data_IF_394240041659
#
_entry.id   IF_394240041659
#
_cell.length_a   1.000
_cell.length_b   1.000
_cell.length_c   1.000
_cell.angle_alpha   90.00
_cell.angle_beta   90.00
_cell.angle_gamma   90.00
#
_symmetry.space_group_name_H-M   'P 1'
#
loop_
_entity.id
_entity.type
_entity.pdbx_description
1 polymer ?
#
# COMPACT_ATOMS: atom_id res chain seq x y z
N UNK A 1 20.01 11.26 -0.42
CA UNK A 1 18.49 10.21 -0.08
C UNK A 1 17.18 10.68 -0.70
N UNK A 2 16.19 10.49 -1.65
CA UNK A 2 15.29 10.90 -2.06
C UNK A 2 14.18 10.67 -0.49
N UNK A 3 13.97 12.15 -0.55
CA UNK A 3 13.31 12.79 0.98
C UNK A 3 11.55 11.42 -0.35
N UNK A 4 11.13 10.26 1.08
CA UNK A 4 10.35 9.92 0.61
C UNK A 4 8.66 10.37 0.62
N UNK A 5 8.35 10.66 -0.40
CA UNK A 5 6.38 11.39 -1.09
C UNK A 5 5.71 11.53 0.68
N UNK A 6 5.90 12.25 1.51
CA UNK A 6 5.20 12.17 2.71
C UNK A 6 3.90 12.39 2.25
N UNK A 7 3.24 10.79 1.75
CA UNK A 7 1.89 11.08 1.87
C UNK A 7 0.69 12.02 3.11
N UNK A 8 -0.39 12.33 3.13
CA UNK A 8 -0.78 12.69 4.65
C UNK A 8 -1.06 10.93 5.41
N UNK A 9 -1.23 11.42 6.21
CA UNK A 9 -1.54 9.98 7.63
C UNK A 9 -2.89 9.23 7.02
N UNK A 10 -3.95 9.94 7.00
CA UNK A 10 -5.57 9.36 6.07
C UNK A 10 -5.00 8.42 4.87
N UNK A 11 -4.35 8.89 3.75
CA UNK A 11 -3.87 8.58 2.52
C UNK A 11 -3.25 7.24 2.30
N UNK A 12 -2.41 7.11 3.38
CA UNK A 12 -1.92 6.21 4.21
C UNK A 12 -2.60 5.14 4.83
N UNK A 13 -3.32 5.50 5.51
CA UNK A 13 -4.25 4.37 6.31
C UNK A 13 -5.37 4.02 5.20
N UNK A 14 -5.69 4.81 4.87
CA UNK A 14 -6.74 4.11 3.17
C UNK A 14 -6.14 3.32 2.26
N UNK A 15 -5.03 3.54 1.94
CA UNK A 15 -4.35 2.55 1.37
C UNK A 15 -3.77 1.11 1.82
N UNK A 16 -3.25 1.41 3.32
CA UNK A 16 -3.47 -0.22 4.03
C UNK A 16 -4.40 -0.61 3.95
N UNK A 17 -5.33 -0.05 4.39
CA UNK A 17 -6.59 -0.78 4.43
C UNK A 17 -7.39 -1.39 3.44
N UNK A 18 -7.16 -0.78 2.28
CA UNK A 18 -7.37 -1.50 0.61
C UNK A 18 -6.73 -2.74 0.38
N UNK A 19 -5.03 -2.44 0.67
CA UNK A 19 -4.22 -3.57 0.37
C UNK A 19 -4.36 -4.92 1.56
N UNK A 20 -4.45 -4.88 2.21
CA UNK A 20 -4.71 -5.82 3.44
C UNK A 20 -6.29 -6.63 3.09
N UNK A 21 -7.27 -5.45 2.50
CA UNK A 21 -8.92 -6.24 2.26
C UNK A 21 -8.43 -7.05 0.74
N UNK A 22 -7.57 -6.30 -0.20
CA UNK A 22 -6.80 -7.51 -1.29
C UNK A 22 -6.87 -8.47 -1.16
N UNK A 23 -5.55 -8.45 -0.51
CA UNK A 23 -5.02 -10.35 0.25
C UNK A 23 -5.79 -10.97 0.99
N UNK A 24 -6.79 -9.90 1.66
CA UNK A 24 -7.50 -11.02 2.65
C UNK A 24 -8.93 -11.39 1.52
N UNK A 25 -9.06 -10.88 0.21
CA UNK A 25 -10.01 -11.48 -0.15
C UNK A 25 -9.62 -11.83 -1.37
N UNK A 26 -8.36 -11.89 -2.48
CA UNK A 26 -7.68 -13.16 -2.90
C UNK A 26 -5.99 -13.90 -2.00
N UNK A 27 -6.08 -14.56 -1.40
CA UNK A 27 -5.59 -15.46 -1.10
C UNK A 27 -4.19 -15.36 -1.59
N UNK A 28 -4.29 -15.69 -2.86
CA UNK A 28 -2.53 -15.72 -3.93
C UNK A 28 -2.16 -14.67 -4.44
N UNK A 29 -2.73 -13.84 -3.81
CA UNK A 29 -2.34 -12.17 -4.23
C UNK A 29 -1.20 -12.23 -3.29
N UNK A 30 -0.01 -11.90 -3.70
CA UNK A 30 0.94 -11.27 -3.22
C UNK A 30 0.66 -10.02 -2.61
N UNK A 31 1.46 -9.69 -1.81
CA UNK A 31 1.46 -8.13 -0.83
C UNK A 31 1.61 -6.92 -2.17
N UNK A 32 2.43 -7.25 -2.49
CA UNK A 32 3.91 -6.65 -3.96
C UNK A 32 2.60 -6.59 -4.51
N UNK A 33 1.92 -7.58 -5.10
CA UNK A 33 0.50 -7.35 -6.14
C UNK A 33 -0.35 -6.80 -5.79
N UNK A 34 -0.58 -6.45 -4.93
CA UNK A 34 -1.81 -5.96 -3.99
C UNK A 34 -1.35 -4.41 -3.83
N UNK A 35 -0.12 -3.79 -3.90
CA UNK A 35 0.64 -2.54 -3.53
C UNK A 35 0.63 -2.17 -4.84
N UNK A 36 1.09 -2.44 -5.93
CA UNK A 36 0.79 -2.25 -7.46
C UNK A 36 -0.67 -2.10 -8.08
N UNK A 37 -1.64 -2.79 -7.45
CA UNK A 37 -2.98 -2.61 -8.05
C UNK A 37 -3.56 -1.43 -7.04
N UNK A 38 -3.32 -1.01 -6.02
CA UNK A 38 -3.86 -0.22 -5.28
C UNK A 38 -3.35 1.18 -5.03
N UNK A 39 -2.19 1.33 -4.84
CA UNK A 39 -1.27 2.20 -5.29
C UNK A 39 -1.96 3.48 -6.02
N UNK A 40 -1.56 3.52 -7.48
CA UNK A 40 -2.62 4.18 -8.36
C UNK A 40 -3.90 4.40 -8.17
N UNK A 41 -4.86 3.75 -7.44
CA UNK A 41 -6.33 4.16 -7.54
C UNK A 41 -6.71 5.42 -6.18
N UNK A 42 -5.26 5.38 -5.33
CA UNK A 42 -5.66 6.42 -4.02
C UNK A 42 -4.50 7.54 -4.17
N UNK A 43 -3.45 7.43 -5.47
CA UNK A 43 -3.12 8.39 -5.63
C UNK A 43 -1.43 8.02 -5.07
N UNK A 44 -1.13 7.19 -4.86
CA UNK A 44 0.27 6.48 -3.88
C UNK A 44 1.37 6.26 -5.10
N UNK A 45 2.26 6.55 -5.46
CA UNK A 45 3.33 5.67 -6.05
C UNK A 45 3.32 4.52 -5.26
N UNK A 46 2.55 3.18 -5.72
CA UNK A 46 3.50 1.82 -5.17
C UNK A 46 4.49 1.67 -5.39
N UNK A 47 4.79 2.07 -3.66
CA UNK A 47 6.48 1.87 -3.09
C UNK A 47 6.23 0.75 -2.18
N UNK A 48 6.79 -0.44 -2.13
CA UNK A 48 6.90 -1.56 -0.79
C UNK A 48 7.14 -1.29 0.42
N UNK A 49 8.30 -0.54 0.39
CA UNK A 49 8.79 0.42 1.32
C UNK A 49 7.73 1.34 2.28
N UNK A 50 6.72 1.84 1.61
CA UNK A 50 5.74 2.66 2.33
C UNK A 50 4.65 1.46 2.87
N UNK A 51 4.50 0.66 2.64
CA UNK A 51 3.68 -0.51 3.30
C UNK A 51 4.16 -1.69 4.14
N UNK A 52 5.41 -2.35 3.93
CA UNK A 52 5.96 -2.77 4.37
C UNK A 52 6.59 -2.55 6.23
N UNK A 53 6.19 -1.39 6.40
CA UNK A 53 6.92 -1.15 7.61
C UNK A 53 5.74 -1.17 9.20
N UNK A 54 4.67 -2.01 8.47
CA UNK A 54 3.64 -1.87 9.57
C UNK A 54 2.47 -2.96 9.14
N UNK A 55 2.96 -3.76 8.77
CA UNK A 55 2.47 -5.21 8.62
C UNK A 55 2.90 -6.52 8.98
N UNK A 56 3.88 -6.48 10.27
CA UNK A 56 4.46 -7.01 11.06
C UNK A 56 3.30 -7.36 12.39
#
# INVERSE_FOLDING_TARGET
MRAGRKYPNELRERAQRLVAEAVTKDPPLSLNAAVKRIGPRVGIVPDTSFFARELD
#
